data_IF_376694840792
#
_entry.id   IF_376694840792
#
_cell.length_a   1.000
_cell.length_b   1.000
_cell.length_c   1.000
_cell.angle_alpha   90.00
_cell.angle_beta   90.00
_cell.angle_gamma   90.00
#
_symmetry.space_group_name_H-M   'P 1'
#
loop_
_entity.id
_entity.type
_entity.pdbx_description
1 polymer ?
#
# COMPACT_ATOMS: atom_id res chain seq x y z
N UNK A 1 -23.64 9.89 -17.50
CA UNK A 1 -22.64 9.72 -16.57
C UNK A 1 -23.06 8.03 -16.33
N UNK A 2 -21.68 7.08 -16.24
CA UNK A 2 -22.52 6.10 -15.82
C UNK A 2 -22.82 5.62 -14.34
N UNK A 3 -23.74 5.05 -13.62
CA UNK A 3 -23.93 4.77 -12.74
C UNK A 3 -23.18 4.05 -11.80
N UNK A 4 -22.02 4.12 -11.98
CA UNK A 4 -20.77 3.04 -11.08
C UNK A 4 -19.34 4.07 -10.58
N UNK A 5 -19.23 3.61 -9.54
CA UNK A 5 -18.69 4.43 -8.61
C UNK A 5 -17.26 3.03 -8.76
N UNK A 6 -15.74 3.58 -9.18
CA UNK A 6 -14.66 3.07 -8.95
C UNK A 6 -13.74 3.50 -7.70
N UNK A 7 -13.45 2.21 -6.91
CA UNK A 7 -12.96 3.08 -5.46
C UNK A 7 -11.47 2.45 -5.45
N UNK A 8 -10.66 3.22 -5.81
CA UNK A 8 -9.19 2.90 -5.85
C UNK A 8 -8.35 2.75 -5.08
N UNK A 9 -7.42 1.60 -4.60
CA UNK A 9 -6.53 2.21 -3.93
C UNK A 9 -4.86 2.45 -4.52
N UNK A 10 -4.13 2.88 -3.33
CA UNK A 10 -2.70 4.01 -3.96
C UNK A 10 -1.72 3.05 -4.07
N UNK A 11 -1.17 2.54 -2.97
CA UNK A 11 0.06 2.01 -3.07
C UNK A 11 0.14 0.31 -3.82
N UNK A 12 0.93 -0.10 -4.81
CA UNK A 12 1.56 -0.65 -5.80
C UNK A 12 0.29 -0.85 -6.60
N UNK A 13 -0.98 -0.46 -6.00
CA UNK A 13 -2.12 0.26 -7.52
C UNK A 13 -1.98 1.09 -8.58
N UNK A 14 -1.95 2.33 -7.85
CA UNK A 14 -1.96 3.64 -8.43
C UNK A 14 -0.20 3.98 -8.74
N UNK A 15 0.38 3.75 -7.94
CA UNK A 15 1.90 4.28 -7.28
C UNK A 15 2.61 3.07 -7.25
N UNK A 16 4.21 2.58 -7.61
CA UNK A 16 4.72 1.69 -6.91
C UNK A 16 6.23 1.88 -5.56
N UNK A 17 5.17 1.71 -4.95
CA UNK A 17 5.61 1.64 -3.09
C UNK A 17 6.65 0.56 -2.53
N UNK A 18 5.89 -0.92 -2.92
CA UNK A 18 6.81 -1.99 -2.55
C UNK A 18 8.62 -2.24 -2.55
N UNK A 19 8.46 -2.00 -3.73
CA UNK A 19 10.52 -2.38 -3.86
C UNK A 19 11.15 -1.20 -3.33
N UNK A 20 10.68 0.20 -2.86
CA UNK A 20 11.31 1.05 -2.05
C UNK A 20 11.27 0.90 -0.70
N UNK A 21 10.22 0.26 0.02
CA UNK A 21 9.94 0.06 1.45
C UNK A 21 10.76 -1.37 1.49
N UNK A 22 10.89 -2.43 0.65
CA UNK A 22 11.91 -3.58 0.35
C UNK A 22 13.54 -2.81 0.55
N UNK A 23 13.98 -2.24 0.14
CA UNK A 23 14.81 -1.38 -0.42
C UNK A 23 15.33 -0.37 1.12
N UNK A 24 14.30 0.21 1.89
CA UNK A 24 14.68 1.11 2.73
C UNK A 24 14.96 -0.02 4.06
N UNK A 25 14.03 -1.35 4.16
CA UNK A 25 14.54 -2.24 5.27
C UNK A 25 15.34 -3.27 4.76
N UNK A 26 16.22 -3.25 3.63
CA UNK A 26 17.27 -4.14 3.50
C UNK A 26 18.57 -3.08 4.03
N UNK A 27 18.38 -1.57 3.81
CA UNK A 27 19.35 -0.68 3.75
C UNK A 27 19.70 -0.25 6.00
N UNK A 28 17.95 -0.45 6.35
CA UNK A 28 18.21 -0.45 7.99
C UNK A 28 18.51 -1.35 8.67
N UNK A 29 18.56 -2.70 7.79
CA UNK A 29 18.96 -4.09 8.22
C UNK A 29 20.75 -4.38 8.02
N UNK A 30 20.96 -3.45 7.41
CA UNK A 30 22.42 -3.69 6.85
C UNK A 30 23.21 -3.00 7.81
N UNK A 31 22.28 -1.62 7.54
CA UNK A 31 23.53 -0.79 8.85
C UNK A 31 23.65 -1.41 10.00
N UNK A 32 22.46 -1.83 10.51
CA UNK A 32 22.30 -2.83 12.12
C UNK A 32 23.56 -4.00 11.67
N UNK A 33 23.75 -4.79 11.16
CA UNK A 33 24.29 -5.99 11.10
C UNK A 33 26.53 -5.39 10.35
N UNK A 34 26.30 -4.36 9.94
CA UNK A 34 27.18 -4.11 9.84
C UNK A 34 28.22 -3.33 10.93
N UNK A 35 27.04 -2.85 11.49
CA UNK A 35 27.80 -2.13 12.97
C UNK A 35 28.24 -3.44 14.08
N UNK A 36 27.24 -4.41 14.31
CA UNK A 36 27.34 -5.18 15.38
C UNK A 36 28.68 -6.36 14.64
N UNK A 37 28.12 -6.83 13.80
CA UNK A 37 29.13 -7.80 13.09
C UNK A 37 29.81 -7.54 12.38
N UNK A 38 30.32 -6.38 11.19
CA UNK A 38 30.94 -6.22 10.63
C UNK A 38 30.95 -6.71 9.42
N UNK A 39 29.57 -7.38 9.25
CA UNK A 39 29.38 -7.42 7.73
C UNK A 39 27.64 -7.98 7.24
N UNK A 40 27.41 -8.12 6.50
CA UNK A 40 25.71 -8.53 6.53
C UNK A 40 25.19 -10.03 6.70
N UNK A 41 25.75 -10.87 7.54
CA UNK A 41 24.97 -11.95 7.56
C UNK A 41 23.78 -12.45 8.42
N UNK A 42 23.49 -11.27 9.29
CA UNK A 42 22.49 -11.30 9.86
C UNK A 42 21.32 -9.79 9.42
N UNK A 43 21.60 -9.90 8.29
CA UNK A 43 20.53 -8.58 7.82
C UNK A 43 18.85 -9.50 7.76
N UNK A 44 19.22 -10.90 7.55
CA UNK A 44 17.53 -11.73 6.98
C UNK A 44 16.73 -11.79 8.59
N UNK A 45 17.85 -12.33 9.72
CA UNK A 45 17.75 -12.09 10.55
C UNK A 45 16.76 -11.00 11.62
N UNK A 46 17.50 -9.96 11.30
CA UNK A 46 17.15 -8.48 11.35
C UNK A 46 16.02 -8.47 10.53
N UNK A 47 15.71 -8.26 9.38
CA UNK A 47 14.39 -8.12 8.58
C UNK A 47 13.36 -9.00 9.24
N UNK A 48 13.71 -10.24 9.42
CA UNK A 48 12.63 -10.94 10.33
C UNK A 48 12.02 -10.57 11.59
N UNK A 49 13.25 -10.12 12.55
CA UNK A 49 12.60 -9.59 13.56
C UNK A 49 11.93 -8.23 13.66
N UNK A 50 12.34 -7.44 13.02
CA UNK A 50 11.91 -5.99 12.35
C UNK A 50 10.33 -5.99 11.69
N UNK A 51 10.23 -7.40 11.40
CA UNK A 51 8.38 -7.52 10.80
C UNK A 51 7.83 -7.59 11.69
N UNK A 52 8.27 -8.87 12.65
CA UNK A 52 7.98 -8.98 13.73
C UNK A 52 6.79 -8.09 14.92
N UNK A 53 8.30 -6.99 15.15
CA UNK A 53 7.68 -5.90 15.77
C UNK A 53 6.86 -5.06 15.05
N UNK A 54 7.17 -5.18 13.58
CA UNK A 54 6.34 -3.98 13.20
C UNK A 54 4.48 -4.18 13.37
N UNK A 55 4.47 -6.07 13.35
CA UNK A 55 3.32 -6.06 12.59
C UNK A 55 2.55 -5.93 14.30
N UNK A 56 3.17 -5.63 15.24
CA UNK A 56 2.78 -6.00 16.47
C UNK A 56 2.21 -4.40 16.76
N UNK A 57 2.76 -3.42 15.90
CA UNK A 57 2.32 -2.51 16.44
C UNK A 57 1.19 -1.63 15.61
N UNK A 58 1.24 -2.27 14.44
CA UNK A 58 -0.11 -1.50 13.13
C UNK A 58 -1.56 -1.99 14.20
N UNK A 59 -1.68 -2.88 14.86
CA UNK A 59 -3.16 -2.64 15.80
C UNK A 59 -3.42 -1.27 16.31
N UNK A 60 -2.41 -1.04 16.92
CA UNK A 60 -2.16 0.48 18.40
C UNK A 60 -2.22 1.79 17.06
N UNK A 61 -1.33 1.91 16.42
CA UNK A 61 -0.94 3.02 15.80
C UNK A 61 -1.21 3.06 13.87
N UNK A 62 -2.21 2.29 13.40
CA UNK A 62 -1.97 2.00 11.59
C UNK A 62 -0.97 2.08 11.03
N UNK A 63 -1.25 2.36 9.78
CA UNK A 63 -0.06 2.42 8.59
C UNK A 63 0.69 3.87 8.83
N UNK A 64 1.54 3.83 9.75
CA UNK A 64 1.80 5.84 10.22
C UNK A 64 3.44 6.13 9.95
N UNK A 65 3.97 7.06 9.17
CA UNK A 65 5.54 6.84 9.84
C UNK A 65 6.22 6.75 10.89
N UNK A 66 5.54 7.28 11.88
CA UNK A 66 5.98 7.03 13.39
C UNK A 66 5.68 5.51 13.66
N UNK A 67 5.12 5.03 13.37
CA UNK A 67 4.92 3.34 13.21
C UNK A 67 6.44 2.59 13.07
N UNK A 68 6.33 2.94 11.54
CA UNK A 68 7.71 2.33 11.25
C UNK A 68 8.84 2.30 11.44
N UNK A 69 9.13 3.55 11.45
CA UNK A 69 10.24 4.11 12.46
C UNK A 69 10.54 3.59 13.69
N UNK A 70 9.73 3.37 14.89
CA UNK A 70 9.61 2.91 16.31
C UNK A 70 9.60 1.70 15.86
N UNK A 71 9.76 0.54 14.67
CA UNK A 71 9.71 -0.47 14.82
C UNK A 71 11.32 -1.07 14.34
N UNK A 72 11.89 -0.04 13.31
CA UNK A 72 13.51 -0.44 13.46
C UNK A 72 14.22 0.35 14.40
N UNK A 73 13.85 1.33 15.12
CA UNK A 73 14.49 1.89 16.24
C UNK A 73 14.47 0.39 17.39
N UNK A 74 13.22 0.27 17.62
CA UNK A 74 13.31 -0.98 18.23
C UNK A 74 14.49 -2.41 18.24
N UNK A 75 13.76 -2.40 16.80
CA UNK A 75 14.70 -3.77 16.19
C UNK A 75 16.69 -3.52 16.47
N UNK A 76 16.56 -2.41 16.36
CA UNK A 76 18.38 -1.82 16.00
C UNK A 76 18.58 -2.20 17.86
N UNK A 77 18.08 -1.50 18.35
CA UNK A 77 18.16 -1.35 20.14
C UNK A 77 18.29 -2.84 20.66
N UNK A 78 17.36 -3.55 20.63
CA UNK A 78 16.79 -5.15 20.55
C UNK A 78 18.34 -5.41 20.17
N UNK A 79 19.23 -5.66 18.74
CA UNK A 79 19.96 -6.20 18.37
C UNK A 79 21.33 -5.74 18.89
N UNK A 80 21.60 -4.52 19.50
CA UNK A 80 22.68 -4.12 20.00
C UNK A 80 22.73 -4.65 21.75
N UNK A 81 21.65 -4.77 22.06
CA UNK A 81 21.60 -5.05 23.65
C UNK A 81 21.95 -6.67 23.85
N UNK A 82 21.24 -7.46 22.81
CA UNK A 82 21.35 -8.68 22.61
C UNK A 82 23.11 -8.87 22.39
N UNK A 83 24.11 -8.48 21.97
CA UNK A 83 25.46 -8.22 21.79
C UNK A 83 26.19 -7.30 22.94
N UNK A 84 25.41 -7.39 23.56
CA UNK A 84 26.32 -6.34 25.16
C UNK A 84 26.69 -5.10 24.69
N UNK A 85 25.83 -4.30 23.56
CA UNK A 85 26.61 -2.98 23.32
C UNK A 85 25.50 -2.31 23.71
N UNK A 86 25.72 -1.17 23.71
CA UNK A 86 24.41 0.08 23.74
C UNK A 86 24.02 0.32 22.18
N UNK A 87 22.89 0.98 22.04
CA UNK A 87 22.66 1.28 20.51
C UNK A 87 23.74 2.80 20.54
N UNK A 88 24.14 3.05 18.92
CA UNK A 88 25.07 3.73 18.41
C UNK A 88 23.80 4.84 17.82
N UNK A 89 24.10 6.28 18.37
CA UNK A 89 23.06 7.08 17.82
C UNK A 89 23.27 7.48 16.72
N UNK A 90 24.57 7.06 15.40
CA UNK A 90 25.04 7.25 14.43
C UNK A 90 24.16 6.21 13.47
N UNK A 91 24.03 4.71 14.35
CA UNK A 91 23.20 3.91 13.55
C UNK A 91 21.55 4.61 13.60
N UNK A 92 20.99 4.91 14.27
CA UNK A 92 19.55 5.13 14.80
C UNK A 92 19.47 6.29 13.95
N UNK A 93 20.01 7.16 13.77
CA UNK A 93 20.26 8.50 12.72
C UNK A 93 19.93 7.98 11.16
N UNK A 94 21.31 7.10 11.14
CA UNK A 94 20.87 6.64 9.60
C UNK A 94 19.78 5.52 9.26
N UNK A 95 18.95 4.99 10.15
CA UNK A 95 18.12 4.29 10.27
C UNK A 95 16.49 5.64 9.93
N UNK A 96 16.86 6.44 11.03
CA UNK A 96 15.87 7.53 11.00
C UNK A 96 15.69 8.27 9.08
N UNK A 97 17.06 8.42 9.09
CA UNK A 97 17.04 8.86 7.88
C UNK A 97 16.63 8.68 6.41
N UNK A 98 16.53 7.01 6.57
CA UNK A 98 16.21 5.84 5.09
C UNK A 98 14.79 5.82 5.62
N UNK A 99 14.13 5.59 6.74
CA UNK A 99 12.76 5.53 7.43
C UNK A 99 12.18 7.01 6.96
N UNK A 100 12.90 8.16 7.02
CA UNK A 100 12.07 9.46 6.43
C UNK A 100 12.34 9.89 5.01
N UNK A 101 13.31 9.08 4.29
CA UNK A 101 13.46 9.12 2.71
C UNK A 101 12.28 8.52 2.02
N UNK A 102 12.18 7.34 2.71
CA UNK A 102 10.97 6.31 1.68
C UNK A 102 9.41 7.24 1.70
N UNK A 103 9.07 7.75 3.02
CA UNK A 103 7.98 8.50 3.20
C UNK A 103 7.95 9.53 2.66
N UNK A 104 8.81 10.52 2.35
CA UNK A 104 8.71 11.64 2.05
C UNK A 104 9.53 12.01 0.12
N UNK A 105 9.91 11.16 -0.46
CA UNK A 105 9.90 10.48 -1.51
C UNK A 105 8.62 10.84 -2.29
N UNK A 106 9.01 11.06 -4.13
CA UNK A 106 7.97 10.73 -5.03
C UNK A 106 7.89 9.70 -5.76
N UNK A 107 7.04 8.54 -5.69
CA UNK A 107 6.73 7.66 -6.58
C UNK A 107 6.63 7.58 -7.90
N UNK A 108 7.30 6.32 -8.65
CA UNK A 108 6.68 6.40 -9.46
C UNK A 108 5.13 5.91 -9.96
N UNK A 109 4.40 5.97 -11.24
CA UNK A 109 3.20 5.63 -11.29
C UNK A 109 3.40 4.15 -11.36
N UNK A 110 2.31 2.72 -11.17
CA UNK A 110 2.87 1.78 -11.81
C UNK A 110 2.20 1.88 -13.31
N UNK A 111 2.98 1.47 -14.28
CA UNK A 111 3.06 1.74 -15.68
C UNK A 111 1.50 1.37 -16.05
N UNK A 112 0.91 2.73 -16.52
CA UNK A 112 -0.29 2.46 -17.41
C UNK A 112 -1.44 3.06 -16.27
N UNK A 113 -1.02 3.21 -14.88
CA UNK A 113 -2.33 3.35 -14.64
C UNK A 113 -2.79 5.22 -14.27
N UNK A 114 -2.30 5.97 -14.38
CA UNK A 114 -2.79 7.42 -14.96
C UNK A 114 -3.45 7.52 -15.99
N UNK A 115 -3.25 6.70 -16.82
CA UNK A 115 -3.91 6.85 -18.43
C UNK A 115 -5.44 5.94 -18.21
N UNK A 116 -5.16 4.79 -17.24
CA UNK A 116 -6.24 3.96 -17.57
C UNK A 116 -6.77 5.13 -16.44
N UNK A 117 -6.73 5.55 -15.54
CA UNK A 117 -7.50 6.65 -14.74
C UNK A 117 -8.32 7.57 -15.44
N UNK A 118 -7.19 8.18 -16.56
CA UNK A 118 -7.79 9.13 -17.33
C UNK A 118 -8.78 8.88 -18.65
N UNK A 119 -8.56 7.68 -19.23
CA UNK A 119 -9.63 6.92 -20.20
C UNK A 119 -10.95 6.65 -19.19
N UNK A 120 -10.89 6.02 -18.46
CA UNK A 120 -12.08 5.48 -17.62
C UNK A 120 -12.79 7.12 -16.75
N UNK A 121 -12.11 8.18 -16.77
CA UNK A 121 -12.79 9.50 -16.45
C UNK A 121 -13.41 10.27 -17.96
N UNK A 122 -12.80 9.73 -19.13
CA UNK A 122 -13.22 10.05 -19.89
C UNK A 122 -14.63 9.65 -20.28
N UNK A 123 -15.17 8.58 -20.34
CA UNK A 123 -15.95 7.18 -20.24
C UNK A 123 -16.98 7.91 -19.38
N UNK A 124 -17.16 8.67 -18.38
CA UNK A 124 -17.57 8.92 -17.65
C UNK A 124 -17.94 8.07 -16.75
N UNK A 125 -16.61 7.78 -16.24
CA UNK A 125 -16.92 6.76 -14.30
C UNK A 125 -16.81 7.65 -13.17
N UNK A 126 -17.26 7.31 -12.47
CA UNK A 126 -17.03 8.23 -11.05
C UNK A 126 -15.88 7.43 -10.29
N UNK A 127 -14.78 8.14 -9.57
CA UNK A 127 -14.06 7.51 -9.06
C UNK A 127 -13.21 8.03 -7.80
N UNK A 128 -13.13 7.28 -7.18
CA UNK A 128 -12.34 7.81 -5.66
C UNK A 128 -10.90 7.26 -5.16
N UNK A 129 -10.61 7.63 -4.07
CA UNK A 129 -8.87 6.86 -4.11
C UNK A 129 -9.68 6.65 -2.68
N UNK A 130 -9.16 5.30 -2.00
CA UNK A 130 -9.42 4.65 -0.80
C UNK A 130 -7.86 4.01 -0.22
N UNK A 131 -7.29 4.67 0.51
CA UNK A 131 -5.94 4.20 1.14
C UNK A 131 -5.50 3.87 2.19
N UNK A 132 -4.96 3.59 3.00
CA UNK A 132 -4.38 2.98 4.50
C UNK A 132 -3.11 4.35 4.32
N UNK A 133 -2.81 4.48 5.54
CA UNK A 133 -1.79 5.11 6.01
C UNK A 133 -2.28 6.44 6.61
N UNK A 134 -1.18 7.73 6.74
CA UNK A 134 -1.25 9.01 7.15
C UNK A 134 -1.87 9.79 6.17
N UNK A 135 -2.72 10.51 6.63
CA UNK A 135 -3.43 11.37 5.55
C UNK A 135 -2.34 12.48 4.75
N UNK A 136 -1.57 13.10 5.37
CA UNK A 136 -0.85 14.49 4.95
C UNK A 136 0.14 13.78 4.01
N UNK A 137 0.33 12.07 3.96
CA UNK A 137 1.40 11.10 3.32
C UNK A 137 0.86 11.12 1.85
N UNK A 138 -0.76 10.37 2.40
CA UNK A 138 -1.33 9.69 1.14
C UNK A 138 -1.99 10.67 -0.29
N UNK A 139 -2.26 11.89 0.62
CA UNK A 139 -2.50 13.11 0.13
C UNK A 139 -1.67 14.08 -0.87
N UNK A 140 -0.60 13.78 -0.43
CA UNK A 140 0.56 14.32 -1.43
C UNK A 140 1.25 13.15 -2.39
N UNK A 141 0.64 12.08 -1.95
CA UNK A 141 1.22 11.35 -2.96
C UNK A 141 0.13 10.92 -4.11
N UNK A 142 -0.71 11.11 -3.76
CA UNK A 142 -1.88 11.39 -5.00
C UNK A 142 -1.82 12.32 -6.03
N UNK A 143 -1.33 13.09 -4.98
CA UNK A 143 -1.47 15.10 -6.07
C UNK A 143 0.22 14.31 -6.45
N UNK A 144 1.06 14.36 -6.35
CA UNK A 144 2.63 13.67 -6.75
C UNK A 144 2.24 12.49 -8.18
N UNK A 145 1.12 11.95 -8.01
CA UNK A 145 0.93 10.61 -9.06
C UNK A 145 0.48 11.54 -10.36
N UNK A 146 -0.47 12.90 -10.01
CA UNK A 146 -1.38 13.62 -10.61
C UNK A 146 -2.60 12.82 -11.51
N UNK A 147 -3.01 12.08 -10.41
CA UNK A 147 -4.05 11.72 -10.38
C UNK A 147 -5.37 12.50 -9.54
N UNK A 148 -5.07 13.49 -8.95
CA UNK A 148 -5.98 13.57 -7.61
C UNK A 148 -7.48 14.54 -8.58
N UNK A 149 -6.81 15.09 -9.76
CA UNK A 149 -8.14 15.90 -10.66
C UNK A 149 -8.88 14.76 -11.03
N UNK A 150 -8.72 13.64 -10.94
CA UNK A 150 -9.37 12.86 -11.51
C UNK A 150 -10.40 12.13 -10.79
N UNK A 151 -10.48 12.16 -9.16
CA UNK A 151 -10.98 11.45 -8.34
C UNK A 151 -11.90 12.65 -7.59
N UNK A 152 -13.17 12.38 -7.26
CA UNK A 152 -14.13 12.97 -6.42
C UNK A 152 -14.22 12.78 -5.17
N UNK A 153 -13.16 11.85 -4.47
CA UNK A 153 -12.65 12.13 -3.47
C UNK A 153 -12.03 10.62 -2.80
N UNK A 154 -11.25 11.38 -1.90
CA UNK A 154 -9.77 11.01 -0.96
C UNK A 154 -10.24 10.47 0.47
N UNK A 155 -9.95 9.10 0.70
CA UNK A 155 -10.46 8.25 1.73
C UNK A 155 -9.28 7.98 2.06
N UNK A 156 -8.70 8.84 3.49
CA UNK A 156 -7.45 7.95 4.52
C UNK A 156 -7.88 7.61 5.77
N UNK A 157 -7.87 5.95 5.53
CA UNK A 157 -7.59 4.99 7.24
C UNK A 157 -6.35 5.11 7.89
N UNK A 158 -6.39 4.93 9.04
CA UNK A 158 -5.53 4.15 9.45
C UNK A 158 -5.14 2.34 8.84
N UNK A 159 -6.31 1.58 8.40
CA UNK A 159 -5.82 0.64 7.75
C UNK A 159 -7.60 0.21 7.15
N UNK A 160 -7.12 -0.64 5.95
CA UNK A 160 -8.51 -0.93 5.50
C UNK A 160 -9.54 -2.31 5.55
N UNK A 161 -10.93 -2.25 5.85
CA UNK A 161 -11.79 -3.48 6.37
C UNK A 161 -12.73 -2.83 5.76
N UNK A 162 -14.22 -3.98 5.79
CA UNK A 162 -15.22 -4.26 5.56
C UNK A 162 -15.51 -2.95 5.54
N UNK A 163 -15.90 -2.57 7.12
CA UNK A 163 -16.59 -1.52 7.50
C UNK A 163 -16.00 0.05 7.10
N UNK A 164 -14.51 0.37 6.94
CA UNK A 164 -14.08 1.41 6.21
C UNK A 164 -14.57 1.63 4.77
N UNK A 165 -14.60 0.57 3.68
CA UNK A 165 -15.03 0.47 2.54
C UNK A 165 -16.69 0.68 2.52
N UNK A 166 -17.64 0.37 3.28
CA UNK A 166 -19.38 0.20 3.46
C UNK A 166 -18.92 1.82 3.81
N UNK A 167 -18.52 2.67 4.35
CA UNK A 167 -18.39 3.99 4.83
C UNK A 167 -17.94 4.91 4.00
N UNK A 168 -17.08 4.66 3.04
CA UNK A 168 -16.77 5.12 1.71
C UNK A 168 -17.96 4.98 0.80
N UNK A 169 -18.67 3.59 0.84
CA UNK A 169 -19.76 3.60 -0.21
C UNK A 169 -21.11 4.25 0.12
N UNK A 170 -20.91 4.74 1.42
CA UNK A 170 -22.43 5.28 1.79
C UNK A 170 -21.90 6.76 1.79
N UNK A 171 -20.75 7.43 1.54
CA UNK A 171 -20.62 9.24 1.22
C UNK A 171 -20.55 9.19 0.18
N UNK A 172 -20.96 8.13 -1.06
CA UNK A 172 -21.27 8.26 -2.58
C UNK A 172 -22.51 7.82 -3.35
N UNK A 173 -23.53 8.27 -3.27
CA UNK A 173 -24.47 7.68 -4.18
C UNK A 173 -24.01 7.09 -5.56
N UNK A 174 -24.26 5.90 -6.07
CA UNK A 174 -24.03 5.02 -6.60
C UNK A 174 -24.84 3.54 -7.20
N UNK A 175 -25.47 3.51 -7.83
CA UNK A 175 -25.92 2.26 -8.28
C UNK A 175 -25.13 0.72 -8.27
N UNK A 176 -23.68 1.26 -8.54
CA UNK A 176 -22.89 0.03 -8.46
C UNK A 176 -21.32 0.58 -8.48
N UNK A 177 -20.54 -0.40 -7.39
CA UNK A 177 -19.41 -0.13 -6.68
C UNK A 177 -18.41 -1.11 -7.39
N UNK A 178 -17.13 -0.89 -7.77
CA UNK A 178 -16.11 -1.73 -7.76
C UNK A 178 -14.78 -1.37 -6.46
N UNK A 179 -13.79 -2.12 -6.54
CA UNK A 179 -12.92 -1.68 -5.83
C UNK A 179 -11.66 -2.23 -6.65
N UNK A 180 -10.76 -1.85 -6.87
CA UNK A 180 -9.89 -2.44 -7.59
C UNK A 180 -8.54 -1.92 -6.93
N UNK A 181 -7.90 -2.79 -6.48
CA UNK A 181 -6.45 -2.58 -5.63
C UNK A 181 -5.62 -4.03 -6.02
N UNK A 182 -4.13 -4.04 -4.90
CA UNK A 182 -3.61 -5.24 -5.34
C UNK A 182 -3.47 -6.23 -3.88
N UNK A 183 -3.79 -5.79 -2.98
CA UNK A 183 -4.29 -6.73 -1.79
C UNK A 183 -5.63 -7.90 -1.80
N UNK A 184 -5.21 -8.90 -1.22
CA UNK A 184 -6.22 -9.73 -1.09
C UNK A 184 -7.11 -9.64 0.16
N UNK A 185 -6.25 -8.99 0.96
CA UNK A 185 -6.69 -8.72 2.39
C UNK A 185 -7.49 -6.91 2.66
N UNK A 186 -6.93 -6.34 1.84
CA UNK A 186 -7.02 -4.82 2.48
C UNK A 186 -7.89 -4.19 1.11
N UNK A 187 -8.52 -5.03 -0.03
CA UNK A 187 -9.04 -4.39 -1.01
C UNK A 187 -10.09 -5.63 -1.60
N UNK A 188 -9.57 -6.75 -1.69
CA UNK A 188 -10.47 -7.82 -2.62
C UNK A 188 -11.47 -8.04 -1.55
N UNK A 189 -11.60 -9.07 -0.12
CA UNK A 189 -11.69 -9.55 0.88
C UNK A 189 -13.17 -8.21 1.20
N UNK A 190 -12.90 -6.89 1.82
CA UNK A 190 -13.60 -6.11 1.65
C UNK A 190 -14.65 -5.86 1.10
N UNK A 191 -14.32 -5.50 -0.30
CA UNK A 191 -15.06 -6.01 -1.43
C UNK A 191 -16.12 -6.91 -1.38
N UNK A 192 -15.76 -8.50 -1.23
CA UNK A 192 -16.74 -9.19 -1.08
C UNK A 192 -17.62 -9.23 -0.20
N UNK A 193 -16.98 -9.05 1.22
CA UNK A 193 -17.77 -8.93 2.49
C UNK A 193 -18.93 -8.17 1.95
N UNK A 194 -18.75 -6.80 1.22
CA UNK A 194 -19.38 -5.72 0.89
C UNK A 194 -20.49 -5.92 -0.92
N UNK A 195 -20.27 -7.55 -1.16
CA UNK A 195 -20.90 -7.52 -1.98
C UNK A 195 -20.98 -6.57 -3.21
N UNK A 196 -19.51 -6.27 -3.55
CA UNK A 196 -19.47 -5.33 -5.11
C UNK A 196 -18.46 -6.01 -5.47
N UNK A 197 -18.22 -5.57 -6.61
CA UNK A 197 -16.91 -6.46 -7.85
C UNK A 197 -15.62 -5.85 -7.29
N UNK A 198 -14.92 -6.88 -6.45
CA UNK A 198 -13.24 -6.80 -6.18
C UNK A 198 -12.82 -6.86 -7.69
N UNK A 199 -11.79 -6.11 -8.03
CA UNK A 199 -10.55 -5.93 -9.15
C UNK A 199 -9.24 -6.10 -8.88
N UNK A 200 -8.91 -7.32 -8.46
CA UNK A 200 -7.46 -7.72 -7.85
C UNK A 200 -6.80 -7.93 -9.01
N UNK A 201 -5.33 -6.41 -8.91
CA UNK A 201 -4.51 -6.32 -9.88
C UNK A 201 -3.09 -7.03 -9.19
N UNK A 202 -2.79 -8.16 -10.25
CA UNK A 202 -2.07 -9.24 -9.21
C UNK A 202 -0.49 -7.83 -9.41
N UNK A 203 -0.04 -8.19 -7.73
CA UNK A 203 1.66 -7.54 -7.77
C UNK A 203 2.28 -8.28 -6.85
N UNK A 204 3.57 -8.49 -7.03
CA UNK A 204 4.40 -8.63 -5.55
C UNK A 204 3.74 -7.63 -4.66
N UNK A 205 3.37 -8.25 -3.12
CA UNK A 205 2.80 -7.61 -2.33
C UNK A 205 3.64 -8.23 -0.84
N UNK A 206 2.93 -7.95 0.12
CA UNK A 206 3.98 -8.10 1.84
C UNK A 206 2.96 -9.48 2.20
N UNK A 207 3.98 -10.52 2.46
CA UNK A 207 2.65 -11.83 2.67
C UNK A 207 1.27 -11.65 3.26
N UNK A 208 1.49 -10.91 4.35
CA UNK A 208 0.09 -10.23 5.52
C UNK A 208 -0.89 -9.90 4.96
N UNK A 209 -0.91 -9.51 3.15
CA UNK A 209 -1.57 -8.57 2.25
C UNK A 209 -2.08 -10.06 2.03
N UNK A 210 -1.76 -11.35 2.03
CA UNK A 210 -2.54 -12.58 1.34
C UNK A 210 -3.55 -12.85 2.10
N UNK A 211 -4.58 -13.02 2.03
CA UNK A 211 -5.82 -13.58 2.53
C UNK A 211 -6.90 -14.89 1.31
N UNK A 212 -6.99 -15.75 2.57
CA UNK A 212 -8.06 -16.49 1.22
C UNK A 212 -9.57 -16.00 1.13
N UNK A 213 -9.78 -15.97 -0.47
CA UNK A 213 -10.55 -15.65 -0.72
C UNK A 213 -11.72 -16.77 -1.48
N UNK A 214 -12.45 -16.56 -1.55
CA UNK A 214 -13.46 -17.71 -2.87
C UNK A 214 -12.91 -17.10 -4.46
N UNK A 215 -12.04 -17.54 -4.77
CA UNK A 215 -11.91 -16.99 -6.70
C UNK A 215 -12.95 -17.67 -7.28
N UNK A 216 -13.83 -18.64 -7.12
CA UNK A 216 -15.09 -18.69 -8.17
C UNK A 216 -15.92 -17.79 -7.69
N UNK A 217 -15.80 -16.87 -6.77
CA UNK A 217 -16.85 -15.84 -6.84
C UNK A 217 -16.87 -15.17 -7.86
N UNK A 218 -17.92 -14.42 -8.17
CA UNK A 218 -18.54 -13.96 -9.75
C UNK A 218 -18.15 -12.42 -9.31
N UNK A 219 -18.22 -11.97 -8.38
CA UNK A 219 -17.92 -10.84 -8.12
C UNK A 219 -16.39 -10.50 -7.89
N UNK A 220 -15.65 -11.40 -7.98
CA UNK A 220 -13.95 -11.58 -8.05
C UNK A 220 -13.64 -11.65 -9.54
N UNK A 221 -12.41 -10.55 -9.77
CA UNK A 221 -11.93 -10.03 -11.05
C UNK A 221 -10.06 -10.52 -10.99
N UNK A 222 -9.61 -11.11 -11.79
CA UNK A 222 -8.08 -10.50 -11.57
C UNK A 222 -7.52 -10.60 -12.86
N UNK A 223 -6.66 -9.27 -12.93
CA UNK A 223 -5.68 -8.83 -14.13
C UNK A 223 -4.61 -8.57 -13.82
N UNK A 224 -3.30 -9.24 -14.84
CA UNK A 224 -2.58 -9.57 -14.57
C UNK A 224 -1.46 -8.22 -13.96
N UNK A 225 -2.19 -6.63 -15.02
CA UNK A 225 -1.80 -5.58 -15.09
C UNK A 225 -2.81 -4.44 -14.85
N UNK A 226 -2.88 -2.90 -14.26
CA UNK A 226 -3.50 -2.05 -14.21
C UNK A 226 -4.35 -1.70 -15.96
N UNK A 227 -3.46 -1.92 -16.98
CA UNK A 227 -4.45 -1.41 -18.10
C UNK A 227 -5.48 -2.74 -18.49
N UNK A 228 -5.39 -3.45 -18.24
CA UNK A 228 -6.08 -4.27 -18.32
C UNK A 228 -7.80 -4.28 -17.67
N UNK A 229 -7.58 -3.22 -16.23
CA UNK A 229 -9.10 -3.02 -15.83
C UNK A 229 -10.41 -1.93 -16.81
N UNK A 230 -9.83 -1.61 -17.68
CA UNK A 230 -10.73 -1.46 -18.52
C UNK A 230 -11.35 -2.62 -19.04
N UNK A 231 -11.05 -3.13 -19.43
CA UNK A 231 -12.17 -5.04 -19.93
C UNK A 231 -12.77 -5.06 -19.36
N UNK A 232 -12.99 -5.02 -17.63
CA UNK A 232 -13.46 -5.76 -16.63
C UNK A 232 -14.61 -4.88 -16.53
N UNK A 233 -14.86 -3.82 -17.30
CA UNK A 233 -15.75 -2.79 -17.48
C UNK A 233 -16.33 -2.59 -18.82
N UNK A 234 -16.03 -3.62 -20.20
CA UNK A 234 -16.49 -3.82 -21.21
C UNK A 234 -16.12 -3.03 -22.39
N UNK A 235 -14.39 -2.64 -22.03
CA UNK A 235 -13.84 -1.45 -22.57
C UNK A 235 -12.43 -2.34 -23.11
N UNK A 236 -12.13 -1.24 -24.21
CA UNK A 236 -10.70 -2.55 -24.90
C UNK A 236 -9.30 -2.05 -23.80
N UNK A 237 -8.73 -3.35 -23.74
CA UNK A 237 -8.03 -3.36 -23.14
C UNK A 237 -6.45 -1.92 -23.76
N UNK A 238 -6.18 -0.82 -23.09
CA UNK A 238 -5.22 -0.12 -22.98
C UNK A 238 -4.07 -0.50 -23.43
N UNK A 239 -3.71 0.03 -24.56
CA UNK A 239 -2.19 0.11 -25.07
C UNK A 239 -1.25 1.41 -24.57
N UNK A 240 -0.37 0.87 -23.62
CA UNK A 240 0.23 2.32 -23.01
C UNK A 240 1.86 2.13 -23.97
#
# INVERSE_FOLDING_TARGET
MREQLLIWDLDDTIISTYAEFVKTNKQCAEAISKEIFGDFRKVDDILQRQRILDLTLIPKYGLVPPRYEMSWLNTSTEFFRQHGMEPKASVQREIGEYVHDVYVRKYKNVPGSLEVIQELKKEGFSMVVLTAGEESVQKRRIEQAGVADYMEGIHVYPYKTPNTLKEVMQQHSSNHYAMIGNSLKSDIYPALENHILGVHVQKETWAEDEHEIDRANPLYKAVEQVTEVPEVFGMNKLIV
#
